data_IF_626024720076
#
_entry.id   IF_626024720076
#
_cell.length_a   1.000
_cell.length_b   1.000
_cell.length_c   1.000
_cell.angle_alpha   90.00
_cell.angle_beta   90.00
_cell.angle_gamma   90.00
#
_symmetry.space_group_name_H-M   'P 1'
#
loop_
_entity.id
_entity.type
_entity.pdbx_description
1 polymer ?
#
# COMPACT_ATOMS: atom_id res chain seq x y z
N UNK A 1 3.22 -25.53 -17.00
CA UNK A 1 1.93 -24.83 -16.48
C UNK A 1 1.19 -24.78 -17.08
N UNK A 2 -0.15 -24.89 -16.51
CA UNK A 2 -1.43 -24.14 -17.19
C UNK A 2 -1.52 -22.82 -17.01
N UNK A 3 -2.00 -22.51 -18.36
CA UNK A 3 -1.90 -20.95 -18.25
C UNK A 3 -3.36 -20.22 -17.63
N UNK A 4 -3.89 -21.11 -17.69
CA UNK A 4 -4.94 -21.11 -16.36
C UNK A 4 -5.53 -21.14 -15.69
N UNK A 5 -5.56 -20.55 -14.44
CA UNK A 5 -6.12 -20.88 -12.89
C UNK A 5 -7.46 -20.78 -12.81
N UNK A 6 -8.45 -21.32 -12.29
CA UNK A 6 -9.67 -21.10 -11.84
C UNK A 6 -9.83 -21.17 -10.41
N UNK A 7 -10.51 -19.94 -10.15
CA UNK A 7 -10.72 -19.30 -8.68
C UNK A 7 -11.92 -20.15 -8.30
N UNK A 8 -12.31 -20.79 -6.99
CA UNK A 8 -13.46 -21.25 -6.44
C UNK A 8 -14.01 -20.39 -5.43
N UNK A 9 -13.60 -19.28 -5.13
CA UNK A 9 -13.90 -18.35 -4.16
C UNK A 9 -14.80 -17.50 -5.23
N UNK A 10 -14.42 -16.83 -6.33
CA UNK A 10 -15.07 -15.84 -7.62
C UNK A 10 -15.63 -16.35 -8.32
N UNK A 11 -15.44 -17.62 -8.51
CA UNK A 11 -15.56 -18.30 -9.89
C UNK A 11 -15.21 -17.58 -11.09
N UNK A 12 -13.96 -17.17 -11.49
CA UNK A 12 -13.21 -16.62 -12.36
C UNK A 12 -12.54 -17.17 -12.57
N UNK A 13 -12.15 -17.67 -13.94
CA UNK A 13 -10.86 -18.03 -14.42
C UNK A 13 -9.68 -16.63 -14.89
N UNK A 14 -8.18 -16.88 -13.95
CA UNK A 14 -7.18 -15.80 -13.89
C UNK A 14 -6.30 -16.59 -14.96
N UNK A 15 -5.56 -15.63 -15.33
CA UNK A 15 -4.71 -16.39 -16.71
C UNK A 15 -3.06 -16.32 -15.56
N UNK A 16 -1.88 -17.36 -15.99
CA UNK A 16 -1.29 -17.40 -15.68
C UNK A 16 -0.08 -17.05 -16.81
N UNK A 17 1.17 -16.58 -16.76
CA UNK A 17 2.04 -16.31 -17.12
C UNK A 17 4.04 -16.78 -16.52
N UNK A 18 4.42 -17.37 -17.50
CA UNK A 18 5.96 -17.35 -17.32
C UNK A 18 6.94 -16.60 -17.68
N UNK A 19 7.93 -16.13 -16.84
CA UNK A 19 8.90 -14.54 -17.39
C UNK A 19 9.88 -15.79 -16.53
N UNK A 20 11.04 -15.60 -17.23
CA UNK A 20 12.21 -16.32 -17.19
C UNK A 20 11.80 -17.71 -16.34
N UNK A 21 12.27 -17.95 -15.68
CA UNK A 21 12.08 -19.36 -13.99
C UNK A 21 10.99 -18.98 -13.32
N UNK A 22 10.25 -17.90 -13.45
CA UNK A 22 9.26 -17.75 -12.13
C UNK A 22 7.68 -17.48 -12.76
N UNK A 23 7.16 -17.98 -12.09
CA UNK A 23 5.75 -18.33 -12.68
C UNK A 23 4.73 -17.83 -11.79
N UNK A 24 3.74 -16.93 -12.65
CA UNK A 24 3.03 -15.32 -12.43
C UNK A 24 1.61 -15.59 -12.35
N UNK A 25 1.00 -15.50 -11.65
CA UNK A 25 -0.86 -14.90 -11.75
C UNK A 25 -1.36 -13.62 -11.90
N UNK A 26 -1.65 -13.35 -13.45
CA UNK A 26 -2.16 -12.29 -13.13
C UNK A 26 -3.49 -11.54 -12.47
N UNK A 27 -3.31 -10.91 -11.68
CA UNK A 27 -4.42 -10.68 -10.70
C UNK A 27 -5.54 -9.35 -11.80
N UNK A 28 -6.44 -9.57 -12.27
CA UNK A 28 -7.61 -8.57 -12.76
C UNK A 28 -8.03 -7.30 -12.12
N UNK A 29 -7.79 -6.26 -12.84
CA UNK A 29 -7.73 -4.89 -12.02
C UNK A 29 -9.18 -4.92 -11.19
N UNK A 30 -10.33 -5.58 -12.13
CA UNK A 30 -11.71 -5.75 -11.30
C UNK A 30 -11.73 -6.39 -10.63
N UNK A 31 -10.95 -7.02 -9.55
CA UNK A 31 -11.20 -7.72 -8.13
C UNK A 31 -10.17 -7.83 -7.30
N UNK A 32 -10.70 -7.35 -5.88
CA UNK A 32 -10.10 -6.78 -4.83
C UNK A 32 -8.59 -7.96 -4.51
N UNK A 33 -7.81 -7.89 -3.81
CA UNK A 33 -6.59 -8.72 -3.55
C UNK A 33 -7.10 -10.10 -2.62
N UNK A 34 -6.15 -10.94 -2.42
CA UNK A 34 -6.73 -12.28 -2.27
C UNK A 34 -7.98 -12.72 -3.26
N UNK A 35 -8.29 -12.26 -3.62
CA UNK A 35 -10.15 -12.71 -4.27
C UNK A 35 -11.13 -12.64 -3.60
N UNK A 36 -11.56 -11.35 -2.80
CA UNK A 36 -11.81 -11.77 -1.83
C UNK A 36 -13.69 -11.20 -2.18
N UNK A 37 -13.53 -9.87 -3.45
CA UNK A 37 -15.02 -9.54 -3.80
C UNK A 37 -14.01 -9.43 -5.32
N UNK A 38 -15.36 -8.24 -5.89
CA UNK A 38 -15.33 -7.69 -7.21
C UNK A 38 -14.88 -6.44 -6.42
N UNK A 39 -14.57 -5.16 -7.47
CA UNK A 39 -14.29 -4.05 -7.19
C UNK A 39 -15.46 -3.47 -6.72
N UNK A 40 -16.52 -3.63 -8.10
CA UNK A 40 -17.82 -2.85 -8.30
C UNK A 40 -18.51 -2.92 -6.78
N UNK A 41 -18.46 -4.29 -6.44
CA UNK A 41 -19.28 -4.64 -5.14
C UNK A 41 -18.51 -3.90 -3.78
N UNK A 42 -17.38 -3.91 -3.98
CA UNK A 42 -16.71 -3.14 -2.06
C UNK A 42 -16.46 -1.06 -2.26
N UNK A 43 -16.45 -0.94 -3.88
CA UNK A 43 -16.42 0.25 -4.08
C UNK A 43 -17.39 1.32 -3.41
N UNK A 44 -18.72 0.92 -2.65
CA UNK A 44 -19.65 2.00 -1.91
C UNK A 44 -19.05 1.85 -0.91
N UNK A 45 -18.92 0.66 -0.43
CA UNK A 45 -18.10 0.42 0.98
C UNK A 45 -16.52 0.83 1.32
N UNK A 46 -16.16 0.99 0.51
CA UNK A 46 -14.69 1.82 0.69
C UNK A 46 -14.99 3.19 0.84
N UNK A 47 -15.65 3.68 -0.45
CA UNK A 47 -16.01 4.72 -0.01
C UNK A 47 -16.23 5.38 1.67
N UNK A 48 -17.71 4.60 1.78
CA UNK A 48 -18.14 5.18 2.86
C UNK A 48 -17.14 5.24 3.99
N UNK A 49 -16.08 3.87 4.28
CA UNK A 49 -14.91 3.79 5.11
C UNK A 49 -13.99 4.77 5.39
N UNK A 50 -14.26 5.58 4.05
CA UNK A 50 -13.17 7.27 4.36
C UNK A 50 -14.09 7.94 5.29
N UNK A 51 -15.24 8.31 5.29
CA UNK A 51 -16.05 8.86 6.71
C UNK A 51 -15.93 8.33 7.97
N UNK A 52 -14.92 7.00 8.52
CA UNK A 52 -14.87 6.39 9.52
C UNK A 52 -16.21 5.69 9.75
N UNK A 53 -17.07 5.56 8.87
CA UNK A 53 -18.47 4.59 9.15
C UNK A 53 -17.83 3.83 9.89
N UNK A 54 -18.29 2.89 11.21
CA UNK A 54 -18.25 1.87 11.50
C UNK A 54 -18.26 0.68 11.27
N UNK A 55 -17.85 -0.54 10.64
CA UNK A 55 -17.73 -1.54 9.99
C UNK A 55 -18.99 -2.31 10.30
N UNK A 56 -19.71 -2.55 11.32
CA UNK A 56 -21.19 -2.64 11.86
C UNK A 56 -22.32 -2.27 10.68
N UNK A 57 -22.21 -1.12 10.55
CA UNK A 57 -22.80 -0.50 8.92
C UNK A 57 -23.17 -0.95 8.15
N UNK A 58 -21.59 -0.65 7.17
CA UNK A 58 -21.46 -1.58 5.83
C UNK A 58 -21.99 -2.89 6.08
N UNK A 59 -21.48 -3.79 7.76
CA UNK A 59 -22.37 -5.27 7.64
C UNK A 59 -23.84 -5.37 7.91
N UNK A 60 -24.68 -4.36 8.10
CA UNK A 60 -25.73 -4.29 8.12
C UNK A 60 -26.71 -4.21 6.40
N UNK A 61 -25.89 -3.44 6.11
CA UNK A 61 -26.58 -2.30 4.69
C UNK A 61 -25.94 -3.70 3.73
N UNK A 62 -24.52 -3.84 3.01
CA UNK A 62 -24.40 -4.60 2.04
C UNK A 62 -24.08 -5.89 2.58
N UNK A 63 -24.48 -6.78 3.34
CA UNK A 63 -24.30 -7.75 4.16
C UNK A 63 -22.75 -8.29 4.71
N UNK A 64 -22.30 -9.52 4.86
CA UNK A 64 -20.84 -10.09 5.36
C UNK A 64 -20.74 -9.28 7.29
N UNK A 65 -20.06 -10.25 6.96
CA UNK A 65 -19.11 -9.77 8.62
C UNK A 65 -18.00 -8.61 9.00
N UNK A 66 -18.02 -8.32 9.85
CA UNK A 66 -17.66 -7.13 10.03
C UNK A 66 -15.91 -7.30 9.78
N UNK A 67 -15.76 -8.42 10.28
CA UNK A 67 -14.11 -8.89 9.89
C UNK A 67 -13.54 -8.91 8.60
N UNK A 68 -14.52 -9.70 7.40
CA UNK A 68 -14.36 -9.32 6.24
C UNK A 68 -14.30 -7.54 5.62
N UNK A 69 -15.11 -6.98 5.75
CA UNK A 69 -15.28 -5.42 5.88
C UNK A 69 -13.09 -4.66 5.71
N UNK A 70 -13.39 -5.40 7.17
CA UNK A 70 -12.04 -4.92 7.78
C UNK A 70 -10.92 -5.48 6.84
N UNK A 71 -10.91 -6.72 6.54
CA UNK A 71 -10.26 -7.28 5.31
C UNK A 71 -10.08 -6.57 4.02
N UNK A 72 -10.76 -6.38 3.97
CA UNK A 72 -11.12 -5.69 2.20
C UNK A 72 -10.77 -4.07 2.86
N UNK A 73 -10.75 -3.39 3.54
CA UNK A 73 -10.55 -2.01 3.49
C UNK A 73 -8.67 -2.43 4.02
N UNK A 74 -7.83 -2.89 4.74
CA UNK A 74 -6.46 -3.36 4.49
C UNK A 74 -5.49 -4.02 3.50
N UNK A 75 -6.74 -4.67 2.55
CA UNK A 75 -6.04 -5.19 1.83
C UNK A 75 -5.05 -4.36 0.25
N UNK A 76 -5.68 -3.40 0.10
CA UNK A 76 -4.81 -2.49 -0.90
C UNK A 76 -3.46 -1.99 -0.23
N UNK A 77 -3.69 -1.74 0.96
CA UNK A 77 -2.29 -1.28 1.59
C UNK A 77 -1.36 -2.13 1.85
N UNK A 78 -0.91 -3.37 1.31
CA UNK A 78 0.04 -3.79 1.17
C UNK A 78 0.94 -3.84 0.01
N UNK A 79 0.34 -3.82 -0.90
CA UNK A 79 1.07 -2.81 -2.06
C UNK A 79 1.90 -1.70 -1.73
N UNK A 80 3.61 -2.00 -2.63
CA UNK A 80 3.92 -0.95 -2.47
C UNK A 80 3.30 0.59 -3.43
N UNK A 81 3.49 1.79 -2.36
CA UNK A 81 3.07 3.02 -3.09
C UNK A 81 3.85 3.56 -4.23
N UNK A 82 4.98 3.30 -4.18
CA UNK A 82 5.85 3.95 -5.22
C UNK A 82 5.79 3.05 -6.30
N UNK A 83 5.78 1.59 -6.25
CA UNK A 83 5.90 0.36 -6.87
C UNK A 83 4.05 0.35 -8.11
N UNK A 84 3.34 1.44 -7.25
CA UNK A 84 2.17 1.18 -8.05
C UNK A 84 1.39 2.36 -8.35
N UNK A 85 2.30 3.95 -8.54
CA UNK A 85 1.97 4.95 -8.74
C UNK A 85 2.82 5.25 -9.31
N UNK A 86 4.22 4.71 -9.42
CA UNK A 86 5.51 5.33 -10.33
C UNK A 86 5.70 3.98 -11.27
N UNK A 87 5.50 4.27 -12.89
CA UNK A 87 5.54 3.42 -13.48
C UNK A 87 7.13 3.63 -14.25
N UNK A 88 7.41 4.68 -14.51
CA UNK A 88 8.84 5.11 -15.04
C UNK A 88 9.96 5.60 -14.35
N UNK A 89 11.59 5.50 -14.31
CA UNK A 89 12.44 5.61 -13.46
C UNK A 89 12.43 7.30 -13.32
N UNK A 90 12.05 8.00 -14.66
CA UNK A 90 12.44 9.29 -14.95
C UNK A 90 10.82 10.09 -14.73
N UNK A 91 10.12 9.76 -13.57
CA UNK A 91 8.73 10.09 -12.67
C UNK A 91 9.13 9.98 -11.26
N UNK A 92 10.61 9.53 -10.98
CA UNK A 92 11.01 9.25 -9.33
C UNK A 92 11.01 10.80 -8.69
N UNK A 93 10.33 11.35 -7.81
CA UNK A 93 10.65 12.99 -7.19
C UNK A 93 11.99 12.88 -7.16
N UNK A 94 12.50 14.30 -7.32
CA UNK A 94 13.86 14.66 -7.30
C UNK A 94 14.08 15.50 -5.98
N UNK A 95 12.51 15.78 -5.60
CA UNK A 95 12.41 16.61 -4.25
C UNK A 95 11.52 15.95 -3.62
N UNK A 96 11.74 15.04 -2.35
CA UNK A 96 10.90 15.07 -1.21
C UNK A 96 10.93 15.94 -0.08
N UNK A 97 9.86 15.46 0.62
CA UNK A 97 9.36 16.30 2.11
C UNK A 97 9.30 15.28 2.75
N UNK A 98 9.67 15.36 4.46
CA UNK A 98 9.47 14.21 5.05
C UNK A 98 8.70 14.70 6.29
N UNK A 99 7.79 14.14 6.94
CA UNK A 99 7.18 14.46 8.42
C UNK A 99 7.06 13.40 9.15
N UNK A 100 6.78 13.62 10.37
CA UNK A 100 6.01 13.00 11.35
C UNK A 100 5.09 12.88 12.20
N UNK A 101 4.01 12.04 12.17
CA UNK A 101 2.81 12.18 12.88
C UNK A 101 2.81 11.29 13.93
N UNK A 102 2.57 12.26 15.11
CA UNK A 102 2.32 11.70 16.44
C UNK A 102 0.83 10.96 16.76
N UNK A 103 1.16 9.76 16.90
CA UNK A 103 0.16 8.62 17.39
C UNK A 103 -0.15 8.08 18.18
N UNK A 104 -0.97 6.99 18.35
CA UNK A 104 -0.78 5.80 19.51
C UNK A 104 -1.43 4.39 18.89
N UNK A 105 -0.91 3.53 18.93
CA UNK A 105 -1.35 2.09 18.72
C UNK A 105 -1.60 1.35 19.93
N UNK A 106 -2.89 0.84 20.05
CA UNK A 106 -3.23 0.24 21.39
C UNK A 106 -2.73 0.76 22.43
N UNK A 107 -2.49 2.10 22.44
CA UNK A 107 -2.65 2.77 24.00
C UNK A 107 -0.89 3.51 23.71
N UNK A 108 0.02 2.47 23.26
CA UNK A 108 1.46 2.82 22.83
C UNK A 108 1.89 4.42 22.24
N UNK A 109 2.64 5.03 22.33
CA UNK A 109 3.17 6.04 21.72
C UNK A 109 3.64 5.00 20.27
N UNK A 110 3.36 6.14 18.81
CA UNK A 110 4.04 5.55 17.97
C UNK A 110 4.15 6.77 17.23
N UNK A 111 4.73 6.60 15.56
CA UNK A 111 5.32 7.88 14.89
C UNK A 111 4.42 7.32 13.68
N UNK A 112 4.04 8.03 12.62
CA UNK A 112 4.05 7.22 11.28
C UNK A 112 4.83 8.24 10.53
N UNK A 113 5.79 8.11 9.68
CA UNK A 113 6.73 8.53 9.47
C UNK A 113 6.23 8.74 7.44
N UNK A 114 5.86 9.68 7.11
CA UNK A 114 5.46 10.61 5.89
C UNK A 114 6.48 10.61 4.91
N UNK A 115 6.22 10.13 4.18
CA UNK A 115 7.50 11.11 2.37
C UNK A 115 6.12 11.50 1.53
N UNK A 116 6.62 12.56 1.28
CA UNK A 116 5.88 13.54 0.63
C UNK A 116 6.77 13.80 -0.96
N UNK A 117 6.02 14.07 -2.16
CA UNK A 117 6.64 14.82 -3.12
C UNK A 117 5.96 14.98 -4.10
N UNK A 118 5.56 16.52 -5.14
CA UNK A 118 4.80 16.66 -6.04
C UNK A 118 3.16 16.18 -5.54
N UNK A 119 2.76 16.65 -4.40
CA UNK A 119 1.73 16.99 -4.08
C UNK A 119 1.14 15.67 -3.83
N UNK A 120 2.10 14.57 -3.74
CA UNK A 120 1.93 12.69 -3.41
C UNK A 120 2.15 12.06 -2.49
N UNK A 121 1.63 11.80 -1.33
CA UNK A 121 2.60 10.88 -0.55
C UNK A 121 2.79 9.43 -1.27
N UNK A 122 4.32 9.43 -0.89
CA UNK A 122 4.76 8.61 -1.68
C UNK A 122 5.47 7.37 -0.80
N UNK A 123 5.24 7.70 0.59
CA UNK A 123 6.02 6.52 1.43
C UNK A 123 5.25 7.05 2.67
N UNK A 124 4.54 5.91 3.36
CA UNK A 124 4.17 5.80 4.74
C UNK A 124 4.48 4.75 5.73
N UNK A 125 4.97 5.07 6.72
CA UNK A 125 5.43 3.82 7.69
C UNK A 125 5.26 4.04 8.89
N UNK A 126 5.14 2.84 10.02
CA UNK A 126 5.14 3.55 11.88
C UNK A 126 6.38 3.04 12.09
N UNK A 127 6.89 3.90 12.95
CA UNK A 127 7.84 3.85 13.60
C UNK A 127 7.67 3.81 15.04
N UNK A 128 8.26 2.42 16.05
CA UNK A 128 7.56 2.17 17.18
C UNK A 128 7.75 3.32 18.32
N UNK A 129 8.94 4.04 17.88
CA UNK A 129 9.10 5.66 18.66
C UNK A 129 9.67 6.67 17.79
N UNK A 130 9.81 7.54 18.57
CA UNK A 130 11.01 8.96 17.83
C UNK A 130 12.20 8.89 18.01
N UNK A 131 12.73 7.85 17.96
CA UNK A 131 13.83 7.61 18.16
C UNK A 131 14.93 7.21 16.54
N UNK A 132 16.33 8.07 16.44
CA UNK A 132 16.52 7.64 15.05
C UNK A 132 16.35 6.47 14.28
N UNK A 133 16.91 5.28 14.82
CA UNK A 133 16.70 3.96 14.22
C UNK A 133 15.34 3.48 13.77
N UNK A 134 14.93 3.81 14.81
CA UNK A 134 12.76 3.73 14.25
C UNK A 134 12.63 4.27 12.88
N UNK A 135 12.49 5.67 13.10
CA UNK A 135 12.45 6.53 11.72
C UNK A 135 13.30 6.06 11.01
N UNK A 136 14.22 5.99 10.95
CA UNK A 136 15.36 5.18 9.68
C UNK A 136 14.67 4.03 9.52
N UNK A 137 14.27 2.75 10.10
CA UNK A 137 13.84 1.63 9.67
C UNK A 137 12.33 2.28 8.51
N UNK A 138 11.26 2.95 8.85
CA UNK A 138 10.22 3.58 8.70
C UNK A 138 10.20 4.36 7.27
N UNK A 139 11.44 5.16 7.37
CA UNK A 139 11.82 6.06 5.88
C UNK A 139 12.48 4.53 4.66
N UNK A 140 13.32 3.98 5.19
CA UNK A 140 13.58 2.91 4.32
C UNK A 140 12.63 2.48 3.23
N UNK A 141 11.64 2.34 4.16
CA UNK A 141 10.32 1.24 3.11
C UNK A 141 10.19 2.25 1.72
N UNK A 142 10.09 3.66 1.31
CA UNK A 142 9.99 3.89 0.56
C UNK A 142 11.53 4.02 -0.13
N UNK A 143 12.63 4.65 0.28
CA UNK A 143 13.82 4.36 -0.26
C UNK A 143 13.78 2.99 -1.14
N UNK A 144 13.46 1.85 -0.22
CA UNK A 144 13.90 0.25 -0.75
C UNK A 144 12.71 0.28 -2.01
N UNK A 145 11.70 1.03 -2.45
CA UNK A 145 10.75 0.84 -3.11
C UNK A 145 10.88 1.62 -4.13
N UNK A 146 11.38 3.03 -3.59
CA UNK A 146 11.57 4.15 -5.32
C UNK A 146 13.02 2.85 -5.71
N UNK A 147 14.09 2.56 -5.13
CA UNK A 147 15.29 1.76 -5.88
C UNK A 147 14.97 0.21 -6.69
N UNK A 148 13.04 -0.35 -6.25
CA UNK A 148 12.87 -1.40 -7.35
C UNK A 148 12.59 -0.69 -8.49
N UNK A 149 12.46 0.22 -8.98
CA UNK A 149 12.53 1.27 -9.96
C UNK A 149 13.53 1.70 -10.51
N UNK A 150 14.37 2.32 -10.12
CA UNK A 150 15.81 2.69 -9.98
C UNK A 150 16.57 2.60 -9.16
N UNK A 151 17.36 1.85 -9.35
CA UNK A 151 18.64 1.28 -8.44
C UNK A 151 19.92 2.06 -7.92
N UNK A 152 19.88 3.19 -8.71
CA UNK A 152 20.46 4.40 -8.41
C UNK A 152 20.24 5.56 -7.90
N UNK A 153 18.38 5.47 -7.58
CA UNK A 153 17.88 6.63 -6.91
C UNK A 153 18.22 7.22 -5.70
N UNK A 154 18.19 8.51 -5.93
CA UNK A 154 18.68 9.00 -4.62
C UNK A 154 17.83 10.51 -4.79
N UNK A 155 17.04 11.29 -3.93
CA UNK A 155 16.38 12.64 -4.09
C UNK A 155 17.64 13.59 -3.47
N UNK A 156 17.30 14.55 -5.11
CA UNK A 156 18.66 15.81 -5.07
C UNK A 156 18.16 16.61 -3.38
N UNK A 157 17.02 16.54 -3.03
CA UNK A 157 16.54 17.18 -1.71
C UNK A 157 15.88 16.56 -1.32
N UNK A 158 16.34 16.03 0.45
CA UNK A 158 15.11 15.31 1.55
C UNK A 158 15.01 16.68 2.40
N UNK A 159 13.36 17.04 2.51
CA UNK A 159 13.13 17.75 4.01
C UNK A 159 14.11 17.27 5.47
N UNK A 160 13.39 17.51 6.09
CA UNK A 160 13.28 16.86 7.67
C UNK A 160 12.58 15.94 7.92
N UNK A 161 13.47 14.26 8.34
CA UNK A 161 14.47 14.10 8.57
C UNK A 161 15.81 13.91 7.85
N UNK A 162 16.97 13.98 8.50
CA UNK A 162 17.95 14.31 7.39
C UNK A 162 18.14 13.40 6.31
N UNK A 163 18.74 13.74 5.16
CA UNK A 163 18.49 13.23 4.14
C UNK A 163 19.92 12.06 4.01
N UNK A 164 20.41 11.45 5.47
CA UNK A 164 21.16 9.45 5.54
C UNK A 164 20.23 8.91 5.22
N UNK A 165 18.83 9.20 5.33
CA UNK A 165 17.34 8.42 5.26
C UNK A 165 17.13 7.59 3.96
N UNK A 166 17.52 7.92 2.87
CA UNK A 166 16.89 8.28 1.52
C UNK A 166 17.79 7.50 0.51
#
# INVERSE_FOLDING_TARGET
MKDRRFSGKLLITVRRIKIGNHSYTIHPSFVMPCMTAMTDDTEPVLFLRKFDIPFRAPARVFGKDHMHWQRTERSPGRNSIVGTTVRYPENLPGHIGADEKHSSVRGDKCYVAATVAEECVMGVSVAGDAGEESLEEAYKVFREEARNIDPEYSPKTAGKPPGRLF
#
